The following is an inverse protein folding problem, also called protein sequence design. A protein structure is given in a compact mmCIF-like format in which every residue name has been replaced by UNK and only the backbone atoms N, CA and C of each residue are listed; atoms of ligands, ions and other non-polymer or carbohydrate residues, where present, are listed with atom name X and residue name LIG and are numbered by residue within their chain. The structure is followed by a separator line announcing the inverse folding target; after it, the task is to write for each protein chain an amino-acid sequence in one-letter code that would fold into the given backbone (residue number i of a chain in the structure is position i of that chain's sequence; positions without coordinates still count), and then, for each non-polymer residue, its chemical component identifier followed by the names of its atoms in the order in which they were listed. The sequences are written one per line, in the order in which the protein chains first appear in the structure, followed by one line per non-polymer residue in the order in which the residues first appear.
data_IF_227987244029
#
_entry.id   IF_227987244029
#
_cell.length_a   1.000
_cell.length_b   1.000
_cell.length_c   1.000
_cell.angle_alpha   90.00
_cell.angle_beta   90.00
_cell.angle_gamma   90.00
#
_symmetry.space_group_name_H-M   'P 1'
#
loop_
_entity.id
_entity.type
_entity.pdbx_description
1 polymer ?
#
# COMPACT_ATOMS: atom_id res chain seq x y z
N UNK A 1 13.97 -7.56 -14.53
CA UNK A 1 13.46 -6.77 -13.83
C UNK A 1 14.64 -5.99 -13.34
N UNK A 2 13.96 -3.79 -12.86
CA UNK A 2 14.56 -3.06 -12.85
C UNK A 2 14.19 -3.08 -11.16
N UNK A 3 15.54 -2.48 -10.53
CA UNK A 3 14.71 -1.99 -8.91
C UNK A 3 14.99 -0.90 -8.87
N UNK A 4 14.76 -0.11 -8.48
CA UNK A 4 14.91 1.62 -7.92
C UNK A 4 14.84 1.21 -6.51
N UNK A 5 16.32 1.25 -5.77
CA UNK A 5 16.45 1.62 -4.29
C UNK A 5 16.99 2.49 -3.77
N UNK A 6 17.65 3.31 -4.76
CA UNK A 6 18.14 4.99 -3.97
C UNK A 6 17.41 5.69 -3.95
N UNK A 7 17.18 6.54 -2.87
CA UNK A 7 16.46 8.05 -2.76
C UNK A 7 16.79 8.89 -3.45
N UNK A 8 17.49 8.82 -4.56
CA UNK A 8 17.64 10.11 -5.71
C UNK A 8 16.19 9.77 -6.57
N UNK A 9 16.20 11.12 -7.14
CA UNK A 9 15.12 11.14 -8.42
C UNK A 9 15.70 10.45 -9.86
N UNK A 10 15.01 9.31 -10.27
CA UNK A 10 15.51 8.88 -11.12
C UNK A 10 14.63 8.65 -12.52
N UNK A 11 15.38 9.20 -13.67
CA UNK A 11 14.56 8.83 -14.68
C UNK A 11 14.67 7.39 -15.36
N UNK A 12 13.27 6.71 -16.00
CA UNK A 12 13.50 5.81 -16.33
C UNK A 12 12.88 6.01 -18.03
N UNK A 13 13.73 5.29 -18.74
CA UNK A 13 13.11 5.66 -20.47
C UNK A 13 12.52 4.09 -20.94
N UNK A 14 11.43 4.09 -21.63
CA UNK A 14 11.18 3.11 -22.41
C UNK A 14 11.03 3.07 -23.70
N UNK A 15 11.74 1.96 -24.06
CA UNK A 15 11.63 2.76 -25.85
C UNK A 15 10.78 1.86 -26.45
N UNK A 16 9.85 0.94 -26.02
CA UNK A 16 8.77 0.29 -26.89
C UNK A 16 7.58 1.29 -26.66
N UNK A 17 6.33 1.07 -27.95
CA UNK A 17 5.31 1.89 -27.74
C UNK A 17 4.29 1.77 -27.14
N UNK A 18 3.84 0.72 -26.32
CA UNK A 18 3.08 0.55 -25.41
C UNK A 18 3.70 0.04 -23.99
N UNK A 19 4.28 0.53 -23.45
CA UNK A 19 5.34 -0.18 -22.26
C UNK A 19 4.53 -0.44 -20.99
N UNK A 20 2.74 0.07 -21.32
CA UNK A 20 2.10 -0.28 -19.90
C UNK A 20 1.37 -1.53 -20.27
N UNK A 21 1.57 -1.85 -21.62
CA UNK A 21 0.80 -3.34 -22.17
C UNK A 21 1.98 -4.14 -21.49
N UNK A 22 3.02 -4.29 -21.47
CA UNK A 22 4.16 -5.43 -21.42
C UNK A 22 4.58 -5.53 -19.90
N UNK A 23 4.97 -3.73 -19.24
CA UNK A 23 5.75 -4.02 -17.99
C UNK A 23 4.25 -3.64 -16.77
N UNK A 24 4.32 -4.06 -15.57
CA UNK A 24 3.95 -3.78 -14.44
C UNK A 24 5.09 -3.45 -13.22
N UNK A 25 4.38 -2.46 -12.26
CA UNK A 25 5.46 -1.78 -11.54
C UNK A 25 5.26 -2.17 -10.07
N UNK A 26 5.52 -2.24 -9.62
CA UNK A 26 5.86 -3.01 -8.34
C UNK A 26 6.80 -1.96 -7.28
N UNK A 27 5.32 -0.96 -6.06
CA UNK A 27 6.00 -0.23 -5.23
C UNK A 27 5.86 -0.78 -3.67
N UNK A 28 7.02 -0.84 -3.48
CA UNK A 28 7.69 -1.65 -2.18
C UNK A 28 8.19 -1.03 -0.67
N UNK A 29 7.39 -0.19 0.35
CA UNK A 29 7.73 0.38 0.81
C UNK A 29 7.71 -0.72 2.16
N UNK A 30 9.12 -0.37 3.31
CA UNK A 30 9.36 -0.65 4.86
C UNK A 30 8.74 0.58 5.33
N UNK A 31 7.79 0.13 6.16
CA UNK A 31 7.11 1.09 7.01
C UNK A 31 7.52 0.42 8.38
N UNK A 32 8.89 1.18 9.19
CA UNK A 32 9.44 1.05 10.64
C UNK A 32 8.11 1.43 11.74
N UNK A 33 7.30 0.53 12.15
CA UNK A 33 6.20 1.63 12.71
C UNK A 33 7.10 1.75 14.34
N UNK A 34 6.77 2.76 14.75
CA UNK A 34 7.61 3.00 16.27
C UNK A 34 6.41 3.10 17.29
N UNK A 35 6.76 3.34 18.77
CA UNK A 35 5.58 2.53 19.73
C UNK A 35 4.52 3.64 19.72
N UNK A 36 4.39 4.61 18.84
CA UNK A 36 3.08 5.50 19.55
C UNK A 36 2.25 5.59 17.89
N UNK A 37 2.67 5.29 17.10
CA UNK A 37 1.89 5.15 15.81
C UNK A 37 3.11 4.99 14.93
N UNK A 38 1.78 4.57 13.03
CA UNK A 38 2.40 4.22 12.12
C UNK A 38 1.83 5.59 11.37
N UNK A 39 2.51 6.43 10.94
CA UNK A 39 1.31 7.38 9.86
C UNK A 39 0.96 7.27 8.75
N UNK A 40 0.06 7.44 9.26
CA UNK A 40 -0.86 6.72 7.51
C UNK A 40 -1.09 7.92 6.26
N UNK A 41 -0.37 8.94 6.73
CA UNK A 41 -0.34 10.27 5.70
C UNK A 41 1.23 9.74 4.88
N UNK A 42 1.95 8.71 4.38
CA UNK A 42 2.52 7.68 3.77
C UNK A 42 1.87 6.85 2.31
N UNK A 43 0.71 6.72 2.59
CA UNK A 43 0.00 5.87 1.53
C UNK A 43 -0.72 6.95 0.21
N UNK A 44 -0.60 8.14 0.93
CA UNK A 44 -1.40 8.75 -0.65
C UNK A 44 0.00 8.97 -1.41
N UNK A 45 1.33 9.68 -1.53
CA UNK A 45 1.99 9.98 -2.08
C UNK A 45 2.54 9.06 -3.60
N UNK A 46 2.39 7.91 -2.97
CA UNK A 46 2.80 6.97 -4.15
C UNK A 46 2.07 6.55 -4.98
N UNK A 47 0.15 6.65 -4.73
CA UNK A 47 -0.30 6.41 -5.93
C UNK A 47 -0.61 7.69 -7.06
N UNK A 48 0.88 8.68 -6.88
CA UNK A 48 0.64 9.36 -8.15
C UNK A 48 2.24 8.58 -9.10
N UNK A 49 2.77 8.30 -8.82
CA UNK A 49 3.81 7.58 -9.58
C UNK A 49 3.47 6.24 -10.56
N UNK A 50 3.72 6.55 -11.80
CA UNK A 50 3.35 5.74 -12.91
C UNK A 50 1.64 5.33 -13.02
N UNK A 51 1.22 6.20 -13.19
CA UNK A 51 -1.15 6.44 -13.12
C UNK A 51 -0.78 5.90 -14.47
N UNK A 52 -0.27 5.33 -15.26
CA UNK A 52 -0.58 4.71 -16.44
C UNK A 52 -0.38 3.08 -16.53
N UNK A 53 0.44 2.72 -15.52
CA UNK A 53 1.47 1.53 -15.15
C UNK A 53 0.09 0.51 -14.61
N UNK A 54 -0.06 -1.37 -15.00
CA UNK A 54 -0.95 -1.86 -13.88
C UNK A 54 0.56 -1.77 -13.08
N UNK A 55 -0.12 -1.68 -11.66
CA UNK A 55 0.33 -1.49 -10.10
C UNK A 55 0.05 -1.80 -9.50
N UNK A 56 1.12 -2.71 -8.37
CA UNK A 56 1.31 -3.45 -7.13
C UNK A 56 1.37 -2.71 -6.41
N UNK A 57 1.13 -2.41 -4.92
CA UNK A 57 1.50 -1.26 -3.93
C UNK A 57 1.72 -2.61 -2.65
N UNK A 58 2.94 -2.32 -1.86
CA UNK A 58 2.88 -3.62 -0.91
C UNK A 58 4.01 -3.08 0.25
N UNK A 59 2.98 -2.46 1.35
CA UNK A 59 3.63 -2.13 2.43
C UNK A 59 3.75 -3.11 3.38
N UNK A 60 5.44 -3.36 3.98
CA UNK A 60 6.11 -4.27 4.86
C UNK A 60 5.98 -3.32 6.24
N UNK A 61 4.93 -3.49 6.81
CA UNK A 61 5.37 -2.58 8.08
C UNK A 61 5.69 -3.93 9.24
N UNK A 62 7.07 -3.19 9.89
CA UNK A 62 7.77 -3.70 10.66
C UNK A 62 7.17 -3.11 12.65
N UNK A 63 6.34 -3.93 12.67
CA UNK A 63 6.04 -3.22 13.97
C UNK A 63 7.02 -4.07 15.01
N UNK A 64 8.08 -3.55 16.16
CA UNK A 64 8.85 -4.19 16.72
C UNK A 64 8.41 -3.77 18.50
N UNK A 65 7.16 -3.62 18.53
CA UNK A 65 6.48 -3.26 19.92
C UNK A 65 5.60 -4.46 20.32
N UNK A 66 5.62 -5.02 21.70
CA UNK A 66 4.76 -6.00 22.33
C UNK A 66 3.47 -4.91 22.43
N UNK A 67 3.31 -4.27 21.91
CA UNK A 67 1.72 -3.47 21.98
C UNK A 67 0.76 -3.51 21.06
N UNK A 68 -0.74 -3.60 20.91
CA UNK A 68 -0.96 -3.16 19.90
C UNK A 68 -0.61 -2.46 18.74
N UNK A 69 -0.63 -2.25 17.86
CA UNK A 69 -0.82 -1.62 17.05
C UNK A 69 -1.60 -0.82 16.18
N UNK A 70 -1.81 0.31 15.96
CA UNK A 70 -3.19 1.09 15.19
C UNK A 70 -2.12 1.94 13.85
N UNK A 71 -3.46 1.46 12.71
CA UNK A 71 -3.31 1.95 11.58
C UNK A 71 -4.43 2.62 11.37
N UNK A 72 -4.13 4.11 11.31
CA UNK A 72 -5.61 5.30 11.07
C UNK A 72 -5.17 5.37 9.61
N UNK A 73 -6.11 5.56 8.65
CA UNK A 73 -6.78 6.06 7.55
C UNK A 73 -6.59 7.45 7.37
N UNK A 74 -6.34 8.13 6.45
CA UNK A 74 -6.68 9.39 5.77
C UNK A 74 -8.27 9.28 5.81
N UNK A 75 -8.26 10.96 5.41
CA UNK A 75 -10.11 10.75 4.22
C UNK A 75 -9.97 10.52 2.99
N UNK A 76 -10.72 9.82 2.71
CA UNK A 76 -11.85 9.28 3.09
C UNK A 76 -12.33 8.27 3.88
N UNK A 77 -11.40 7.49 4.16
CA UNK A 77 -11.34 6.62 5.16
C UNK A 77 -11.30 4.97 4.14
N UNK A 78 -11.63 4.35 4.44
CA UNK A 78 -11.82 3.07 4.00
C UNK A 78 -13.22 2.04 4.30
N UNK A 79 -13.10 1.22 3.33
CA UNK A 79 -14.63 -0.04 3.04
C UNK A 79 -13.64 -1.21 3.19
N UNK A 80 -14.26 -2.11 4.03
CA UNK A 80 -13.98 -3.84 3.71
C UNK A 80 -15.07 -4.10 2.12
N UNK A 81 -13.79 -4.63 1.15
CA UNK A 81 -14.37 -5.38 -0.02
C UNK A 81 -15.39 -6.56 0.37
N UNK A 82 -16.59 -6.60 -0.19
CA UNK A 82 -17.37 -7.03 -0.44
C UNK A 82 -16.55 -8.86 -1.36
N UNK A 83 -17.33 -9.49 -1.09
CA UNK A 83 -16.93 -10.80 -1.70
C UNK A 83 -17.42 -10.50 -3.44
N UNK A 84 -16.62 -10.60 -4.55
CA UNK A 84 -16.60 -9.95 -5.76
C UNK A 84 -17.04 -8.28 -6.38
N UNK A 85 -16.21 -7.87 -5.71
CA UNK A 85 -16.34 -6.47 -5.68
C UNK A 85 -15.32 -5.83 -6.07
N UNK A 86 -15.86 -4.57 -7.23
CA UNK A 86 -14.64 -3.91 -7.83
C UNK A 86 -14.37 -2.82 -7.11
N UNK A 87 -12.97 -2.20 -6.72
CA UNK A 87 -13.17 -1.26 -5.73
C UNK A 87 -13.80 0.56 -6.80
N UNK A 88 -14.25 1.10 -6.59
CA UNK A 88 -14.08 2.61 -7.62
C UNK A 88 -13.04 3.17 -7.97
N UNK A 89 -12.01 3.03 -7.48
CA UNK A 89 -10.95 3.47 -8.43
C UNK A 89 -10.29 2.61 -8.84
N UNK A 90 -10.94 1.19 -8.97
CA UNK A 90 -9.89 -0.13 -9.36
C UNK A 90 -8.58 -0.27 -8.88
N UNK A 91 -8.78 -0.15 -7.45
CA UNK A 91 -7.49 -0.28 -6.44
C UNK A 91 -8.06 -1.11 -5.40
N UNK A 92 -7.26 -1.91 -4.88
CA UNK A 92 -7.77 -2.93 -3.94
C UNK A 92 -6.53 -2.51 -2.72
N UNK A 93 -6.95 -2.43 -0.98
CA UNK A 93 -5.41 -2.49 -0.37
C UNK A 93 -5.53 -3.48 0.61
N UNK A 94 -5.20 -4.80 0.21
CA UNK A 94 -4.74 -5.68 1.65
C UNK A 94 -4.05 -5.26 2.95
N UNK A 95 -4.51 -5.24 3.65
CA UNK A 95 -3.53 -5.01 5.00
C UNK A 95 -3.56 -6.29 5.66
N UNK A 96 -2.11 -6.69 5.82
CA UNK A 96 -1.29 -7.66 6.81
C UNK A 96 -0.32 -7.11 7.37
N UNK A 97 -0.46 -8.22 8.78
CA UNK A 97 0.28 -7.83 9.88
C UNK A 97 1.05 -9.06 10.09
N UNK A 98 2.58 -9.02 11.30
CA UNK A 98 3.56 -9.83 11.09
C UNK A 98 3.20 -9.95 12.88
N UNK A 99 2.46 -9.62 13.85
CA UNK A 99 2.64 -9.91 15.24
C UNK A 99 3.31 -10.80 15.80
N UNK A 100 4.11 -10.97 16.73
CA UNK A 100 5.08 -12.41 16.99
C UNK A 100 4.45 -13.51 17.48
N UNK A 101 3.21 -13.67 16.82
CA UNK A 101 1.96 -14.63 17.26
C UNK A 101 2.43 -15.23 16.13
N UNK A 102 2.80 -15.00 14.51
CA UNK A 102 2.76 -15.52 13.18
C UNK A 102 1.91 -14.22 12.25
N UNK A 103 1.44 -14.39 11.17
CA UNK A 103 0.98 -13.84 10.37
C UNK A 103 -0.56 -13.46 10.68
N UNK A 104 -1.06 -12.58 10.39
CA UNK A 104 -2.37 -12.47 10.38
C UNK A 104 -2.61 -11.12 9.10
N UNK A 105 -3.67 -11.84 8.64
CA UNK A 105 -4.56 -11.14 7.76
C UNK A 105 -5.87 -10.04 8.13
N UNK A 106 -5.86 -8.72 7.58
CA UNK A 106 -6.84 -8.09 8.56
C UNK A 106 -7.59 -7.85 7.29
N UNK A 107 -7.25 -7.39 6.23
CA UNK A 107 -8.36 -7.76 5.40
C UNK A 107 -8.16 -7.02 4.00
N UNK A 108 -8.98 -6.56 3.08
CA UNK A 108 -9.03 -6.19 1.57
C UNK A 108 -10.14 -5.35 1.94
N UNK A 109 -9.62 -3.71 1.58
CA UNK A 109 -10.15 -2.69 1.36
C UNK A 109 -10.41 -1.96 0.34
N UNK A 110 -11.64 -0.96 0.03
CA UNK A 110 -11.76 -0.02 -0.83
C UNK A 110 -11.10 1.40 -0.17
N UNK A 111 -10.81 2.36 -1.04
CA UNK A 111 -10.77 3.83 -0.56
C UNK A 111 -12.29 4.49 -0.66
N UNK A 112 -12.63 4.68 0.81
CA UNK A 112 -13.69 5.50 1.09
C UNK A 112 -14.69 4.25 1.82
N UNK A 113 -14.93 5.15 2.56
CA UNK A 113 -15.92 4.32 4.04
C UNK A 113 -15.42 4.65 5.38
N UNK A 114 -16.38 4.23 6.25
CA UNK A 114 -16.37 4.41 7.60
C UNK A 114 -15.20 4.26 8.25
N UNK A 115 -14.43 3.11 8.10
CA UNK A 115 -13.02 2.83 8.37
C UNK A 115 -11.76 3.43 8.67
N UNK A 116 -11.78 4.50 9.44
CA UNK A 116 -10.78 5.42 9.83
C UNK A 116 -9.69 4.51 10.68
N UNK A 117 -10.04 3.62 11.00
CA UNK A 117 -8.83 2.77 12.25
C UNK A 117 -8.94 0.97 12.12
N UNK A 118 -7.93 0.68 12.12
CA UNK A 118 -7.51 -0.54 12.52
C UNK A 118 -6.49 -0.69 13.57
N UNK A 119 -6.94 -2.14 14.55
CA UNK A 119 -6.14 -2.14 15.71
C UNK A 119 -5.94 -3.73 16.18
#
# INVERSE_FOLDING_TARGET
SLSLTDPSNTIVEFTCPLPQDVFSVEINRQIDCTKSSCVGDTVHAESTFFPDFNRTFTWDLKVNSPKTFQLDFPEPGMRQVQKEELCPDGHTYSLIAYPRTGFADIGTFCQGGPVNTVQ
#
